data_IF_241620832708
#
_entry.id   IF_241620832708
#
_cell.length_a   1.000
_cell.length_b   1.000
_cell.length_c   1.000
_cell.angle_alpha   90.00
_cell.angle_beta   90.00
_cell.angle_gamma   90.00
#
_symmetry.space_group_name_H-M   'P 1'
#
loop_
_entity.id
_entity.type
_entity.pdbx_description
1 polymer ?
#
# COMPACT_ATOMS: atom_id res chain seq x y z
N UNK A 1 -6.72 10.31 -6.28
CA UNK A 1 -5.63 9.59 -6.68
C UNK A 1 -5.50 8.36 -5.94
N UNK A 2 -6.85 7.35 -5.51
CA UNK A 2 -6.71 6.44 -5.05
C UNK A 2 -6.93 5.26 -5.88
N UNK A 3 -7.91 5.01 -6.78
CA UNK A 3 -7.95 4.04 -7.82
C UNK A 3 -6.78 3.64 -8.24
N UNK A 4 -5.58 4.67 -8.76
CA UNK A 4 -4.45 4.52 -9.20
C UNK A 4 -3.61 2.75 -9.03
N UNK A 5 -3.25 2.81 -7.67
CA UNK A 5 -2.57 1.79 -6.99
C UNK A 5 -2.95 0.15 -7.27
N UNK A 6 -4.16 0.39 -7.03
CA UNK A 6 -5.83 -1.01 -7.50
C UNK A 6 -5.42 -1.32 -8.37
N UNK A 7 -5.91 -0.61 -10.10
CA UNK A 7 -5.43 -0.78 -11.09
C UNK A 7 -3.81 -1.25 -11.57
N UNK A 8 -2.68 -0.41 -10.37
CA UNK A 8 -1.31 -0.88 -10.39
C UNK A 8 -0.98 -2.14 -11.18
N UNK A 9 -1.55 -3.13 -10.21
CA UNK A 9 -1.55 -4.35 -10.15
C UNK A 9 -2.24 -5.34 -11.17
N UNK A 10 -3.68 -5.00 -11.67
CA UNK A 10 -4.14 -5.82 -12.93
C UNK A 10 -4.07 -5.53 -14.44
N UNK A 11 -3.33 -3.66 -14.42
CA UNK A 11 -2.97 -3.43 -15.75
C UNK A 11 -1.79 -3.64 -15.80
N UNK A 12 -1.01 -4.40 -15.11
CA UNK A 12 0.80 -4.88 -15.42
C UNK A 12 0.65 -6.32 -15.69
N UNK A 13 -0.59 -6.89 -15.13
CA UNK A 13 -1.12 -8.49 -15.15
C UNK A 13 -1.91 -8.32 -16.90
N UNK A 14 -2.50 -7.72 -17.69
CA UNK A 14 -3.41 -7.51 -18.67
C UNK A 14 -2.21 -7.65 -20.07
N UNK A 15 -0.43 -6.93 -20.02
CA UNK A 15 -0.12 -7.50 -20.95
C UNK A 15 -0.17 -8.39 -21.64
N UNK A 16 0.30 -8.67 -22.95
CA UNK A 16 -0.45 -9.69 -23.85
C UNK A 16 0.58 -11.36 -23.48
N UNK A 17 1.55 -11.05 -22.17
CA UNK A 17 1.93 -12.34 -21.45
C UNK A 17 1.59 -12.57 -20.20
N UNK A 18 0.04 -12.35 -19.74
CA UNK A 18 -0.74 -12.68 -18.91
C UNK A 18 -2.04 -12.25 -19.43
N UNK A 19 -2.20 -12.37 -20.53
CA UNK A 19 -3.82 -12.47 -21.30
C UNK A 19 -4.38 -13.53 -21.54
N UNK A 20 -4.88 -13.91 -19.95
CA UNK A 20 -5.87 -15.16 -19.55
C UNK A 20 -7.35 -15.27 -20.30
N UNK A 21 -7.75 -14.44 -21.15
CA UNK A 21 -8.86 -14.63 -21.94
C UNK A 21 -9.21 -15.55 -22.54
N UNK A 22 -8.32 -16.50 -22.40
CA UNK A 22 -8.72 -18.42 -23.03
C UNK A 22 -9.09 -19.44 -21.68
N UNK A 23 -9.05 -18.81 -20.02
CA UNK A 23 -9.34 -19.59 -18.98
C UNK A 23 -10.70 -18.73 -18.80
N UNK A 24 -10.87 -17.41 -18.94
CA UNK A 24 -11.67 -16.47 -18.48
C UNK A 24 -11.61 -15.16 -18.60
N UNK A 25 -13.23 -14.68 -18.61
CA UNK A 25 -13.02 -13.14 -19.01
C UNK A 25 -12.26 -12.24 -17.41
N UNK A 26 -11.57 -11.05 -17.71
CA UNK A 26 -10.99 -10.72 -16.46
C UNK A 26 -12.45 -9.57 -15.90
N UNK A 27 -12.47 -9.92 -14.54
CA UNK A 27 -14.05 -9.76 -14.06
C UNK A 27 -13.36 -9.89 -12.46
N UNK A 28 -14.51 -9.65 -11.36
CA UNK A 28 -14.27 -10.08 -9.85
C UNK A 28 -14.37 -11.81 -9.74
N UNK A 29 -14.82 -12.39 -10.84
CA UNK A 29 -14.87 -14.07 -10.72
C UNK A 29 -13.80 -14.69 -10.10
N UNK A 30 -12.51 -13.86 -10.76
CA UNK A 30 -11.55 -14.44 -10.35
C UNK A 30 -10.88 -14.51 -8.33
N UNK A 31 -11.19 -13.40 -8.03
CA UNK A 31 -11.53 -13.12 -6.32
C UNK A 31 -12.18 -13.90 -6.12
N UNK A 32 -13.57 -13.90 -6.25
CA UNK A 32 -14.59 -14.88 -5.66
C UNK A 32 -14.51 -16.31 -5.67
N UNK A 33 -13.98 -17.16 -6.72
CA UNK A 33 -13.10 -18.34 -6.71
C UNK A 33 -11.92 -19.23 -6.58
N UNK A 34 -11.21 -17.99 -6.28
CA UNK A 34 -9.52 -18.03 -5.77
C UNK A 34 -9.34 -17.22 -4.82
N UNK A 35 -10.06 -16.07 -4.24
CA UNK A 35 -9.48 -15.13 -3.43
C UNK A 35 -9.39 -15.74 -2.29
N UNK A 36 -7.49 -16.20 -1.65
CA UNK A 36 -7.76 -16.49 0.06
C UNK A 36 -6.96 -15.37 0.79
N UNK A 37 -8.19 -15.79 1.93
CA UNK A 37 -8.16 -14.46 3.21
C UNK A 37 -6.58 -14.76 3.72
N UNK A 38 -5.58 -14.18 3.58
CA UNK A 38 -4.51 -14.29 4.15
C UNK A 38 -4.51 -13.26 5.49
N UNK A 39 -5.14 -13.31 6.18
CA UNK A 39 -5.57 -12.81 7.70
C UNK A 39 -3.97 -12.66 8.48
N UNK A 40 -3.35 -13.57 8.85
CA UNK A 40 -1.97 -13.09 9.52
C UNK A 40 -1.35 -11.96 8.80
N UNK A 41 -1.06 -12.30 7.68
CA UNK A 41 -0.05 -10.93 6.99
C UNK A 41 -1.06 -9.64 6.99
N UNK A 42 -2.19 -9.89 6.58
CA UNK A 42 -2.97 -8.36 6.92
C UNK A 42 -2.71 -8.16 8.04
N UNK A 43 -3.05 -8.74 8.83
CA UNK A 43 -3.18 -8.13 10.68
C UNK A 43 -1.53 -7.84 11.05
N UNK A 44 -0.65 -8.17 10.51
CA UNK A 44 0.97 -8.02 10.58
C UNK A 44 1.20 -7.02 10.02
N UNK A 45 0.95 -6.42 8.35
CA UNK A 45 0.71 -5.05 8.03
C UNK A 45 0.05 -4.26 8.32
N UNK A 46 -0.65 -4.33 8.94
CA UNK A 46 -1.77 -3.10 9.16
C UNK A 46 -0.91 -2.85 10.89
N UNK A 47 -0.18 -3.79 11.74
CA UNK A 47 0.18 -3.21 13.06
C UNK A 47 1.48 -2.80 13.21
N UNK A 48 2.62 -3.39 11.57
CA UNK A 48 3.68 -2.54 11.69
C UNK A 48 3.40 -1.07 11.19
N UNK A 49 2.64 -1.31 10.29
CA UNK A 49 2.11 0.10 9.55
C UNK A 49 1.91 0.89 10.61
N UNK A 50 1.51 1.15 11.37
CA UNK A 50 0.60 1.44 12.56
C UNK A 50 1.44 2.13 13.29
N UNK A 51 2.63 1.12 14.25
CA UNK A 51 4.03 1.06 14.96
C UNK A 51 4.75 2.38 13.95
N UNK A 52 4.84 2.18 12.90
CA UNK A 52 6.22 3.38 12.27
C UNK A 52 5.54 4.37 11.84
N UNK A 53 4.05 4.68 11.43
CA UNK A 53 3.47 6.04 11.52
C UNK A 53 3.96 6.64 12.97
N UNK A 54 3.77 5.98 14.12
CA UNK A 54 3.83 6.98 15.53
C UNK A 54 5.38 6.75 15.64
N UNK A 55 6.09 6.40 15.25
CA UNK A 55 7.81 6.37 15.09
C UNK A 55 8.22 7.69 14.13
N UNK A 56 7.36 8.03 13.06
CA UNK A 56 8.14 9.16 12.34
C UNK A 56 7.87 9.87 12.31
N UNK A 57 5.81 10.20 13.43
CA UNK A 57 5.58 11.81 13.74
C UNK A 57 6.64 12.36 14.96
N UNK A 58 7.56 11.81 16.05
CA UNK A 58 8.56 12.18 16.67
C UNK A 58 9.70 12.59 15.55
N UNK A 59 10.38 12.04 14.69
CA UNK A 59 11.52 11.81 13.92
C UNK A 59 11.34 12.89 13.13
N UNK A 60 10.19 13.31 12.41
CA UNK A 60 9.73 14.71 11.78
C UNK A 60 9.31 16.15 12.39
N UNK A 61 9.11 15.53 13.78
CA UNK A 61 8.96 16.60 14.45
C UNK A 61 10.76 17.13 15.31
N UNK A 62 11.25 16.34 15.42
CA UNK A 62 12.79 16.48 15.57
C UNK A 62 13.55 17.32 14.25
N UNK A 63 13.35 16.62 13.10
CA UNK A 63 14.09 17.26 11.53
C UNK A 63 13.77 18.32 11.87
N UNK A 64 12.63 19.40 11.95
CA UNK A 64 11.71 20.61 11.68
C UNK A 64 12.55 21.36 12.21
N UNK A 65 13.47 21.20 13.24
CA UNK A 65 14.43 22.56 14.13
C UNK A 65 15.49 23.03 13.16
N UNK A 66 15.92 21.39 12.38
CA UNK A 66 16.95 21.72 11.63
C UNK A 66 16.93 22.15 9.86
N UNK A 67 15.77 22.23 9.61
CA UNK A 67 15.35 22.64 8.32
C UNK A 67 16.36 23.72 7.60
N UNK A 68 17.60 24.26 8.48
CA UNK A 68 18.13 25.44 7.56
C UNK A 68 19.34 24.76 6.36
N UNK A 69 19.84 23.33 6.46
CA UNK A 69 20.06 22.96 5.71
C UNK A 69 19.71 22.02 4.48
N UNK A 70 20.10 22.37 3.86
CA UNK A 70 19.45 21.68 2.61
C UNK A 70 19.44 20.33 2.44
N UNK A 71 20.05 19.60 2.96
CA UNK A 71 20.14 18.39 3.39
C UNK A 71 18.97 17.61 4.10
N UNK A 72 18.95 18.44 5.18
CA UNK A 72 17.54 18.42 6.15
C UNK A 72 16.34 18.56 5.46
N UNK A 73 15.94 19.50 4.41
CA UNK A 73 14.94 19.58 3.46
C UNK A 73 14.60 18.35 3.18
N UNK A 74 15.49 18.00 2.66
CA UNK A 74 15.42 17.06 1.48
C UNK A 74 15.07 15.56 2.31
N UNK A 75 15.37 15.45 3.33
CA UNK A 75 15.28 14.20 4.56
C UNK A 75 13.41 14.81 5.04
N UNK A 76 13.12 15.79 5.30
CA UNK A 76 12.05 15.94 5.81
C UNK A 76 10.75 15.84 4.63
N UNK A 77 10.72 16.52 3.39
CA UNK A 77 10.23 15.53 2.26
C UNK A 77 10.18 14.43 2.43
N UNK A 78 10.73 13.46 2.35
CA UNK A 78 11.34 11.93 2.32
C UNK A 78 10.10 11.33 3.63
N UNK A 79 10.25 12.38 4.79
CA UNK A 79 9.36 11.65 5.58
C UNK A 79 8.21 12.00 5.37
N UNK A 80 7.53 12.61 4.88
CA UNK A 80 6.66 12.88 4.23
C UNK A 80 5.97 11.63 3.54
N UNK A 81 6.77 11.90 2.58
CA UNK A 81 6.35 10.83 1.16
C UNK A 81 6.65 9.37 2.09
N UNK A 82 7.01 9.08 2.89
CA UNK A 82 7.42 7.81 3.56
C UNK A 82 5.89 7.60 4.29
N UNK A 83 5.47 8.93 5.28
CA UNK A 83 3.80 8.78 6.28
C UNK A 83 3.11 8.32 5.35
N UNK A 84 2.65 8.99 3.83
CA UNK A 84 1.94 8.84 2.94
C UNK A 84 1.71 7.39 2.13
N UNK A 85 3.41 6.52 2.28
CA UNK A 85 3.37 5.35 1.40
C UNK A 85 2.94 4.71 2.69
N UNK A 86 3.60 4.62 3.97
CA UNK A 86 2.91 3.71 5.26
C UNK A 86 1.58 3.41 5.04
N UNK A 87 0.81 4.57 4.94
CA UNK A 87 -0.81 4.67 4.37
C UNK A 87 -1.50 4.12 3.83
N UNK A 88 -1.01 3.79 2.50
CA UNK A 88 -1.17 3.24 1.37
C UNK A 88 -0.77 1.88 1.27
N UNK A 89 0.24 1.71 1.64
CA UNK A 89 0.90 0.20 1.50
C UNK A 89 0.47 -0.74 2.70
N UNK A 90 0.80 -0.22 3.84
CA UNK A 90 0.09 -1.33 5.01
C UNK A 90 -1.14 -1.14 5.64
N UNK A 91 -2.04 0.33 5.72
CA UNK A 91 -2.99 0.77 6.25
C UNK A 91 -4.00 -0.09 5.01
N UNK A 92 -4.24 0.27 3.79
CA UNK A 92 -5.16 -0.01 2.75
C UNK A 92 -5.32 -0.97 1.98
N UNK A 93 -4.20 -2.08 2.09
CA UNK A 93 -3.63 -3.02 1.04
C UNK A 93 -3.95 -4.20 2.50
N UNK A 94 -3.58 -4.10 3.80
CA UNK A 94 -3.37 -4.58 5.17
C UNK A 94 -4.85 -5.41 5.10
N UNK A 95 -5.92 -3.97 5.09
CA UNK A 95 -7.03 -4.02 5.24
C UNK A 95 -8.18 -4.78 3.98
N UNK A 96 -7.12 -4.79 2.85
CA UNK A 96 -8.05 -5.12 1.46
C UNK A 96 -7.69 -6.95 2.00
N UNK A 97 -6.62 -7.40 2.30
CA UNK A 97 -6.15 -8.56 2.36
C UNK A 97 -7.24 -9.20 3.73
N UNK A 98 -7.30 -8.72 4.21
CA UNK A 98 -8.50 -9.33 5.81
C UNK A 98 -9.80 -9.22 4.70
N UNK A 99 -10.29 -7.99 4.07
CA UNK A 99 -11.71 -7.83 3.65
C UNK A 99 -11.53 -8.40 2.35
N UNK A 100 -11.24 -9.52 1.76
CA UNK A 100 -11.38 -9.99 0.16
C UNK A 100 -12.72 -10.67 0.06
N UNK A 101 -13.51 -10.44 1.07
CA UNK A 101 -14.74 -11.47 0.74
C UNK A 101 -16.35 -10.15 0.81
N UNK A 102 -15.71 -8.31 1.09
CA UNK A 102 -17.01 -8.21 0.75
C UNK A 102 -17.09 -6.87 -0.40
N UNK A 103 -16.97 -7.28 -1.31
CA UNK A 103 -17.13 -6.30 -2.74
C UNK A 103 -17.62 -7.03 -4.05
#
# INVERSE_FOLDING_TARGET
>A
MVAIQFQFMPLMLQGPEYNCSSIMPPGPEWAARYGVKQFQFGTYSVVFGVITEILYIPCTMGLRRDLKASCFKIMFWLSIMDMVAIMANCVLFGILLIKVRDI
#
